data_IF_774543959820
#
_entry.id   IF_774543959820
#
_cell.length_a   1.000
_cell.length_b   1.000
_cell.length_c   1.000
_cell.angle_alpha   90.00
_cell.angle_beta   90.00
_cell.angle_gamma   90.00
#
_symmetry.space_group_name_H-M   'P 1'
#
loop_
_entity.id
_entity.type
_entity.pdbx_description
1 polymer ?
#
# COMPACT_ATOMS: atom_id res chain seq x y z
N UNK A 1 -9.93 -19.91 9.62
CA UNK A 1 -11.17 -19.42 9.28
C UNK A 1 -10.81 -18.02 9.37
N UNK A 2 -10.29 -17.33 10.13
CA UNK A 2 -9.71 -15.91 9.96
C UNK A 2 -9.06 -15.05 8.38
N UNK A 3 -8.02 -16.62 8.56
CA UNK A 3 -6.95 -16.08 7.34
C UNK A 3 -7.92 -15.51 5.62
N UNK A 4 -8.41 -16.67 5.35
CA UNK A 4 -9.02 -17.05 4.21
C UNK A 4 -9.54 -15.58 4.02
N UNK A 5 -10.39 -15.20 5.13
CA UNK A 5 -11.27 -13.92 4.71
C UNK A 5 -10.42 -12.39 4.26
N UNK A 6 -9.21 -12.51 4.93
CA UNK A 6 -8.70 -11.09 5.00
C UNK A 6 -8.20 -11.15 3.46
N UNK A 7 -7.24 -12.35 3.22
CA UNK A 7 -6.78 -12.56 1.80
C UNK A 7 -7.86 -11.97 0.84
N UNK A 8 -8.69 -12.53 1.01
CA UNK A 8 -9.79 -12.27 0.12
C UNK A 8 -9.80 -11.13 -0.16
N UNK A 9 -10.53 -10.20 1.15
CA UNK A 9 -11.12 -8.79 1.12
C UNK A 9 -9.57 -7.81 0.24
N UNK A 10 -8.48 -8.35 1.02
CA UNK A 10 -7.09 -7.37 0.52
C UNK A 10 -7.69 -7.61 -1.82
N UNK A 11 -7.52 -8.89 -1.71
CA UNK A 11 -7.52 -9.01 -3.32
C UNK A 11 -8.88 -8.56 -4.44
N UNK A 12 -10.56 -8.79 -3.55
CA UNK A 12 -11.37 -8.20 -3.97
C UNK A 12 -11.07 -6.64 -3.90
N UNK A 13 -10.37 -5.84 -3.22
CA UNK A 13 -10.11 -4.52 -2.84
C UNK A 13 -9.30 -3.90 -4.50
N UNK A 14 -8.29 -4.82 -4.23
CA UNK A 14 -7.26 -4.30 -5.62
C UNK A 14 -7.63 -4.83 -6.47
N UNK A 15 -8.48 -5.85 -6.86
CA UNK A 15 -9.18 -6.03 -8.25
C UNK A 15 -9.88 -4.73 -8.83
N UNK A 16 -10.51 -4.56 -7.95
CA UNK A 16 -11.40 -2.67 -7.77
C UNK A 16 -10.73 -1.75 -8.09
N UNK A 17 -9.65 -1.84 -7.43
CA UNK A 17 -8.58 -0.99 -7.68
C UNK A 17 -7.88 -0.50 -9.25
N UNK A 18 -7.25 -1.98 -9.49
CA UNK A 18 -6.80 -1.83 -11.37
C UNK A 18 -8.14 -1.86 -11.98
N UNK A 19 -9.33 -1.65 -11.50
CA UNK A 19 -10.34 -1.57 -12.73
C UNK A 19 -10.47 0.25 -12.88
N UNK A 20 -9.67 0.78 -12.14
CA UNK A 20 -9.99 2.45 -12.14
C UNK A 20 -8.61 3.05 -12.47
N UNK A 21 -7.50 2.67 -11.75
CA UNK A 21 -5.93 2.73 -12.05
C UNK A 21 -5.14 1.16 -12.66
N UNK A 22 -5.31 1.32 -13.96
CA UNK A 22 -4.90 0.11 -14.56
C UNK A 22 -3.28 -0.46 -13.87
N UNK A 23 -2.81 -1.41 -14.50
CA UNK A 23 -1.44 -1.57 -14.17
C UNK A 23 -1.01 -2.31 -15.45
N UNK A 24 0.14 -2.02 -15.97
CA UNK A 24 0.91 -2.50 -16.90
C UNK A 24 1.50 -3.85 -16.67
N UNK A 25 1.80 -4.34 -15.49
CA UNK A 25 2.71 -5.42 -14.77
C UNK A 25 1.96 -6.11 -13.91
N UNK A 26 2.77 -6.83 -13.07
CA UNK A 26 1.58 -8.33 -12.01
C UNK A 26 2.54 -7.32 -10.85
N UNK A 27 1.43 -7.07 -9.85
CA UNK A 27 1.48 -6.92 -7.91
C UNK A 27 1.65 -7.76 -7.53
N UNK A 28 2.54 -8.04 -7.03
CA UNK A 28 2.65 -9.26 -5.92
C UNK A 28 2.51 -8.22 -4.61
N UNK A 29 1.55 -9.07 -3.70
CA UNK A 29 1.12 -8.53 -2.39
C UNK A 29 1.41 -9.92 -1.47
N UNK A 30 2.39 -9.26 -0.34
CA UNK A 30 2.77 -10.53 0.96
C UNK A 30 2.04 -9.90 1.71
N UNK A 31 1.22 -10.68 2.66
CA UNK A 31 0.53 -10.25 4.13
C UNK A 31 1.26 -11.37 4.73
N UNK A 32 1.87 -10.54 6.32
CA UNK A 32 2.48 -11.02 7.42
C UNK A 32 1.67 -10.75 8.62
N UNK A 33 1.83 -11.81 10.03
CA UNK A 33 1.45 -11.61 11.09
C UNK A 33 2.34 -10.40 11.61
N UNK A 34 1.72 -9.53 12.38
CA UNK A 34 2.11 -8.55 13.62
C UNK A 34 2.26 -9.22 14.65
N UNK A 35 3.66 -8.62 15.33
CA UNK A 35 3.73 -9.49 16.45
C UNK A 35 2.84 -8.67 17.55
N UNK A 36 2.34 -10.04 18.28
CA UNK A 36 1.39 -9.63 19.45
C UNK A 36 2.04 -8.57 20.47
N UNK A 37 3.52 -8.88 20.71
CA UNK A 37 4.03 -7.62 21.47
C UNK A 37 4.35 -6.29 21.24
N UNK A 38 4.29 -6.22 19.53
CA UNK A 38 3.76 -4.71 18.80
C UNK A 38 3.13 -3.33 19.77
N UNK A 39 3.31 -2.84 20.64
CA UNK A 39 2.32 -2.48 21.53
C UNK A 39 1.86 -0.92 20.29
N UNK A 40 2.89 0.03 19.22
CA UNK A 40 3.16 0.51 18.39
C UNK A 40 2.28 0.39 17.43
N UNK A 41 2.60 -0.68 16.46
CA UNK A 41 1.45 -1.07 15.51
C UNK A 41 0.24 -1.25 15.97
N UNK A 42 -0.28 -1.97 16.86
CA UNK A 42 -1.36 -1.98 17.64
C UNK A 42 -2.02 -1.07 17.74
N UNK A 43 -1.21 0.05 18.59
CA UNK A 43 -1.83 0.87 19.18
C UNK A 43 -2.21 2.41 18.26
N UNK A 44 -0.61 2.71 17.35
CA UNK A 44 -0.37 3.79 17.15
C UNK A 44 -1.33 3.97 15.51
N UNK A 45 -0.97 2.18 15.18
CA UNK A 45 -1.48 2.17 13.73
C UNK A 45 -2.89 1.21 13.34
N UNK A 46 -3.42 1.15 14.29
CA UNK A 46 -4.80 0.58 14.07
C UNK A 46 -4.72 -0.88 13.77
N UNK A 47 -3.23 -1.56 14.14
CA UNK A 47 -2.95 -3.15 13.92
C UNK A 47 -2.47 -3.59 12.77
N UNK A 48 -2.11 -2.42 11.70
CA UNK A 48 -1.95 -2.88 10.14
C UNK A 48 -0.74 -1.07 9.68
N UNK A 49 0.68 -2.18 9.16
CA UNK A 49 1.33 -1.35 8.97
C UNK A 49 1.87 -1.96 7.10
N UNK A 50 2.07 -0.45 6.42
CA UNK A 50 2.07 -0.99 4.84
C UNK A 50 3.26 -0.96 4.41
N UNK A 51 3.56 -0.98 3.09
CA UNK A 51 4.61 -0.16 2.32
C UNK A 51 4.75 -1.02 1.07
N UNK A 52 5.11 0.16 -0.30
CA UNK A 52 5.36 -0.40 -1.52
C UNK A 52 6.65 -0.30 -1.99
N UNK A 53 7.52 -1.48 -2.52
CA UNK A 53 8.86 -1.43 -2.64
C UNK A 53 9.34 -0.29 -3.69
N UNK A 54 10.56 0.40 -3.62
CA UNK A 54 10.61 0.91 -4.32
C UNK A 54 10.49 1.04 -5.92
N UNK A 55 10.59 -0.55 -6.66
CA UNK A 55 10.47 -1.15 -7.74
C UNK A 55 9.12 -0.31 -8.61
N UNK A 56 8.20 -0.58 -7.06
CA UNK A 56 6.47 -0.26 -7.46
C UNK A 56 6.18 -1.78 -7.76
N UNK A 57 6.80 -3.15 -7.46
CA UNK A 57 5.89 -4.17 -7.94
C UNK A 57 5.69 -5.06 -6.80
N UNK A 58 5.62 -4.67 -5.44
CA UNK A 58 5.34 -5.56 -4.35
C UNK A 58 4.46 -4.71 -3.17
N UNK A 59 3.47 -4.92 -2.63
CA UNK A 59 3.11 -4.33 -1.40
C UNK A 59 3.36 -5.81 -0.05
N UNK A 60 3.89 -4.83 1.02
CA UNK A 60 3.69 -6.01 1.67
C UNK A 60 2.89 -5.24 3.19
N UNK A 61 2.11 -5.94 3.71
CA UNK A 61 1.21 -5.70 4.54
C UNK A 61 1.23 -6.30 5.90
N UNK A 62 1.37 -6.14 7.13
CA UNK A 62 1.72 -6.63 8.57
C UNK A 62 0.85 -6.44 8.98
N UNK A 63 0.13 -7.20 9.61
CA UNK A 63 -1.53 -7.11 10.57
C UNK A 63 -1.54 -7.88 11.77
N UNK A 64 -2.35 -7.18 12.90
CA UNK A 64 -2.55 -7.99 13.79
C UNK A 64 -4.41 -8.42 13.87
N UNK A 65 -3.64 -9.79 14.19
CA UNK A 65 -4.92 -10.77 14.04
C UNK A 65 -6.86 -10.59 14.23
N UNK A 66 -6.83 -9.10 14.45
CA UNK A 66 -8.11 -8.77 15.65
C UNK A 66 -8.91 -8.42 14.33
N UNK A 67 -10.76 -8.38 14.63
CA UNK A 67 -11.49 -8.37 13.55
C UNK A 67 -11.99 -6.41 13.34
N UNK A 68 -11.25 -5.57 14.78
CA UNK A 68 -11.10 -4.30 14.75
C UNK A 68 -9.87 -3.80 13.45
N UNK A 69 -8.95 -4.37 13.17
CA UNK A 69 -8.19 -4.09 12.21
C UNK A 69 -8.80 -3.71 10.74
N UNK A 70 -9.31 -4.34 10.02
CA UNK A 70 -9.81 -5.00 8.87
C UNK A 70 -10.44 -3.31 8.60
N UNK A 71 -10.96 -2.67 8.73
CA UNK A 71 -10.95 -1.37 8.24
C UNK A 71 -9.85 -0.77 7.69
N UNK A 72 -8.97 -0.27 8.94
CA UNK A 72 -7.72 0.21 8.78
C UNK A 72 -6.70 -0.37 7.57
N UNK A 73 -7.10 -2.40 7.14
CA UNK A 73 -6.34 -3.08 6.59
C UNK A 73 -6.83 -2.59 4.90
N UNK A 74 -8.26 -2.41 4.83
CA UNK A 74 -8.53 -1.65 3.48
C UNK A 74 -7.74 -0.40 3.40
N UNK A 75 -8.19 0.72 4.35
CA UNK A 75 -7.58 1.98 4.30
C UNK A 75 -6.08 1.54 3.72
N UNK A 76 -5.12 0.61 4.32
CA UNK A 76 -3.60 0.68 4.17
C UNK A 76 -3.22 0.10 3.10
N UNK A 77 -4.36 -0.78 2.24
CA UNK A 77 -3.82 -1.60 1.56
C UNK A 77 -4.39 -0.63 0.09
N UNK A 78 -5.81 0.45 -0.05
CA UNK A 78 -5.67 1.26 -1.05
C UNK A 78 -4.44 2.89 -0.91
N UNK A 79 -4.12 2.52 0.25
CA UNK A 79 -2.64 4.07 0.25
C UNK A 79 -1.43 3.10 -0.43
N UNK A 80 -1.06 2.01 0.01
CA UNK A 80 -0.26 1.39 -0.66
C UNK A 80 -0.30 1.51 -2.54
N UNK A 81 -1.63 0.93 -2.96
CA UNK A 81 -1.83 0.67 -4.03
C UNK A 81 -1.61 2.41 -5.07
N UNK A 82 -1.90 3.26 -4.22
CA UNK A 82 -1.64 4.56 -4.82
C UNK A 82 -0.32 4.76 -4.75
N UNK A 83 0.76 4.11 -3.85
CA UNK A 83 2.07 4.73 -3.55
C UNK A 83 2.56 3.64 -5.25
N UNK A 84 2.06 2.15 -5.15
CA UNK A 84 2.79 1.59 -6.60
C UNK A 84 2.32 2.37 -7.55
N UNK A 85 0.93 2.89 -8.04
CA UNK A 85 0.25 3.30 -8.65
C UNK A 85 1.42 4.35 -9.88
N UNK A 86 1.78 5.20 -8.46
CA UNK A 86 2.48 6.74 -8.48
C UNK A 86 3.69 6.39 -9.03
N UNK A 87 4.38 5.51 -8.37
CA UNK A 87 5.79 4.68 -8.88
C UNK A 87 5.89 4.61 -9.99
N UNK A 88 4.80 3.89 -10.73
CA UNK A 88 4.51 3.13 -12.30
C UNK A 88 4.55 4.61 -13.28
N UNK A 89 3.33 5.34 -12.68
CA UNK A 89 3.25 6.33 -13.45
C UNK A 89 4.54 7.59 -13.76
N UNK A 90 5.46 7.65 -12.48
CA UNK A 90 6.65 8.24 -12.63
C UNK A 90 7.69 7.52 -13.37
N UNK A 91 7.71 5.72 -13.71
CA UNK A 91 8.43 5.42 -14.31
C UNK A 91 8.34 5.25 -15.81
N UNK A 92 7.20 5.29 -15.66
CA UNK A 92 6.61 5.64 -17.74
C UNK A 92 6.48 6.95 -18.14
N UNK A 93 6.61 8.00 -17.46
CA UNK A 93 6.89 9.80 -17.77
C UNK A 93 5.40 9.88 -17.64
N UNK A 94 4.60 9.61 -17.13
CA UNK A 94 2.92 9.82 -17.61
C UNK A 94 2.85 10.89 -15.33
N UNK A 95 3.62 10.83 -14.85
CA UNK A 95 3.62 11.68 -13.53
C UNK A 95 4.99 13.29 -14.10
N UNK A 96 4.91 14.31 -14.05
CA UNK A 96 5.07 15.19 -13.14
C UNK A 96 5.89 15.63 -11.95
N UNK A 97 7.29 15.38 -12.20
CA UNK A 97 8.02 15.41 -10.55
C UNK A 97 6.99 15.16 -9.45
N UNK A 98 7.38 14.24 -9.10
CA UNK A 98 6.88 13.67 -7.33
C UNK A 98 7.46 14.73 -6.23
N UNK A 99 6.52 14.64 -5.11
CA UNK A 99 6.63 15.97 -4.02
C UNK A 99 8.12 15.81 -3.73
N UNK A 100 8.91 14.53 -3.25
CA UNK A 100 10.26 14.18 -3.04
C UNK A 100 11.01 14.57 -4.08
N UNK A 101 10.75 14.69 -5.48
CA UNK A 101 11.30 15.37 -6.77
C UNK A 101 11.52 17.16 -6.71
N UNK A 102 10.21 17.40 -6.33
CA UNK A 102 9.70 18.71 -5.86
C UNK A 102 10.52 19.67 -4.87
N UNK A 103 10.91 18.71 -4.00
CA UNK A 103 11.57 18.72 -1.98
C UNK A 103 12.88 19.36 -2.55
N UNK A 104 13.01 18.00 -3.62
CA UNK A 104 14.60 18.06 -3.98
C UNK A 104 15.48 18.69 -4.72
N UNK A 105 14.09 19.13 -5.51
CA UNK A 105 14.81 20.15 -6.72
C UNK A 105 14.64 21.31 -6.53
N UNK A 106 13.77 21.30 -5.63
CA UNK A 106 13.45 22.67 -4.57
C UNK A 106 12.88 23.85 -5.85
N UNK A 107 12.28 25.06 -4.76
CA UNK A 107 11.82 26.24 -5.59
C UNK A 107 13.04 26.89 -6.34
N UNK A 108 13.01 26.54 -7.85
CA UNK A 108 13.84 27.11 -8.59
C UNK A 108 12.65 27.39 -9.75
N UNK A 109 11.64 28.15 -10.17
CA UNK A 109 11.17 28.31 -10.66
C UNK A 109 11.83 29.68 -11.66
N UNK A 110 11.94 29.56 -13.14
CA UNK A 110 12.78 31.03 -13.39
C UNK A 110 11.68 32.49 -13.01
#
# INVERSE_FOLDING_TARGET
MARIGIESRVRDTLLNLQRRFPLDHTLSVEVFPMDLADTFGRGKLGGVSGWTNWEGTKISLVVYPAPETLSTLMATTVHEYHHHYRIMAMKNGHAHISLLETIIHGLTIP
#
